data_IF_005902370398
#
_entry.id   IF_005902370398
#
_cell.length_a   1.000
_cell.length_b   1.000
_cell.length_c   1.000
_cell.angle_alpha   90.00
_cell.angle_beta   90.00
_cell.angle_gamma   90.00
#
_symmetry.space_group_name_H-M   'P 1'
#
loop_
_entity.id
_entity.type
_entity.pdbx_description
1 polymer ?
#
# COMPACT_ATOMS: atom_id res chain seq x y z
N UNK A 1 17.37 -29.38 -6.98
CA UNK A 1 16.46 -28.69 -7.73
C UNK A 1 15.40 -27.79 -6.16
N UNK A 2 15.62 -26.30 -6.28
CA UNK A 2 14.55 -25.79 -5.46
C UNK A 2 14.25 -24.39 -5.77
N UNK A 3 13.57 -23.53 -5.56
CA UNK A 3 13.28 -22.16 -5.78
C UNK A 3 14.47 -21.72 -4.85
N UNK A 4 14.83 -20.11 -5.21
CA UNK A 4 15.29 -19.25 -4.39
C UNK A 4 14.65 -19.18 -2.92
N UNK A 5 14.77 -19.23 -1.79
CA UNK A 5 14.20 -18.26 -0.67
C UNK A 5 13.23 -17.33 -0.73
N UNK A 6 13.84 -16.53 -1.33
CA UNK A 6 13.21 -15.39 -1.81
C UNK A 6 11.88 -15.33 -2.63
N UNK A 7 12.29 -16.50 -3.68
CA UNK A 7 11.16 -17.01 -4.60
C UNK A 7 10.18 -17.48 -3.94
N UNK A 8 8.62 -17.00 -4.38
CA UNK A 8 7.44 -17.52 -3.55
C UNK A 8 6.78 -18.31 -5.02
N UNK A 9 6.08 -18.98 -5.18
CA UNK A 9 5.24 -19.15 -6.22
C UNK A 9 3.99 -18.67 -5.42
N UNK A 10 2.97 -18.29 -6.30
CA UNK A 10 1.75 -17.65 -6.06
C UNK A 10 0.90 -18.09 -7.13
N UNK A 11 0.05 -19.24 -6.93
CA UNK A 11 -0.85 -19.73 -7.57
C UNK A 11 -2.31 -19.17 -7.63
N UNK A 12 -2.45 -18.79 -9.01
CA UNK A 12 -4.19 -18.72 -9.39
C UNK A 12 -4.51 -19.24 -10.15
N UNK A 13 -6.06 -19.04 -10.99
CA UNK A 13 -6.89 -19.66 -11.32
C UNK A 13 -5.97 -20.42 -12.38
N UNK A 14 -5.55 -19.41 -13.71
CA UNK A 14 -4.81 -19.74 -15.01
C UNK A 14 -3.44 -19.46 -15.04
N UNK A 15 -2.90 -19.01 -14.15
CA UNK A 15 -1.59 -18.90 -14.07
C UNK A 15 -0.96 -19.17 -12.98
N UNK A 16 0.28 -19.08 -12.64
CA UNK A 16 1.10 -18.86 -11.45
C UNK A 16 1.93 -18.11 -11.75
N UNK A 17 2.18 -16.96 -10.39
CA UNK A 17 3.31 -16.17 -10.37
C UNK A 17 4.53 -16.51 -9.45
N UNK A 18 5.57 -16.03 -9.73
CA UNK A 18 6.53 -16.13 -9.22
C UNK A 18 7.22 -14.58 -8.47
N UNK A 19 7.04 -14.94 -7.64
CA UNK A 19 7.23 -13.59 -6.81
C UNK A 19 9.05 -13.74 -6.56
N UNK A 20 9.49 -12.07 -7.07
CA UNK A 20 11.61 -12.63 -6.23
C UNK A 20 11.07 -11.03 -5.52
N UNK A 21 10.86 -11.27 -4.45
CA UNK A 21 10.65 -10.40 -3.01
C UNK A 21 11.62 -9.83 -2.75
N UNK A 22 13.03 -9.88 -3.30
CA UNK A 22 14.29 -8.88 -3.47
C UNK A 22 14.56 -8.41 -4.01
N UNK A 23 14.46 -8.96 -5.50
CA UNK A 23 14.90 -7.85 -6.44
C UNK A 23 13.44 -6.89 -6.57
N UNK A 24 11.92 -7.47 -6.00
CA UNK A 24 10.81 -6.85 -5.92
C UNK A 24 10.11 -6.65 -7.48
N UNK A 25 10.53 -7.95 -8.29
CA UNK A 25 10.06 -8.55 -8.99
C UNK A 25 8.96 -9.70 -9.29
N UNK A 26 8.50 -9.98 -10.42
CA UNK A 26 7.99 -11.21 -10.46
C UNK A 26 7.65 -11.87 -12.18
N UNK A 27 7.16 -12.98 -12.18
CA UNK A 27 7.28 -13.94 -13.33
C UNK A 27 5.72 -14.45 -13.09
N UNK A 28 5.17 -14.12 -14.52
CA UNK A 28 3.79 -14.70 -14.30
C UNK A 28 3.57 -15.48 -15.32
N UNK A 29 3.12 -16.74 -15.48
CA UNK A 29 3.37 -17.66 -16.65
C UNK A 29 1.63 -18.68 -16.52
N UNK A 30 1.21 -19.22 -17.53
CA UNK A 30 0.54 -20.07 -17.74
C UNK A 30 0.53 -21.15 -16.94
N UNK A 31 -0.60 -22.04 -16.60
CA UNK A 31 -0.38 -23.37 -15.95
C UNK A 31 0.47 -24.28 -17.19
N UNK A 32 -0.04 -24.23 -18.04
CA UNK A 32 0.22 -25.10 -19.39
C UNK A 32 1.66 -25.26 -19.51
N UNK A 33 2.34 -24.23 -19.36
CA UNK A 33 3.89 -23.78 -19.19
C UNK A 33 4.45 -24.58 -18.01
N UNK A 34 4.09 -24.97 -17.25
CA UNK A 34 4.60 -25.42 -15.75
C UNK A 34 4.01 -26.49 -15.68
N UNK A 35 2.54 -26.76 -15.99
CA UNK A 35 2.52 -28.15 -15.31
C UNK A 35 1.67 -28.68 -16.25
N UNK A 36 1.51 -30.09 -16.15
CA UNK A 36 0.78 -31.10 -16.95
C UNK A 36 -1.28 -30.88 -16.49
N UNK A 37 -1.83 -30.73 -17.61
CA UNK A 37 -3.18 -30.87 -17.29
C UNK A 37 -4.01 -31.33 -16.36
N UNK A 38 -4.04 -32.76 -15.82
CA UNK A 38 -3.95 -33.20 -15.12
C UNK A 38 -3.60 -32.46 -13.03
N UNK A 39 -2.71 -31.74 -13.75
CA UNK A 39 -2.46 -31.31 -11.87
C UNK A 39 -2.38 -29.62 -11.63
N UNK A 40 -3.54 -29.37 -12.81
CA UNK A 40 -4.18 -27.76 -12.58
C UNK A 40 -4.58 -27.21 -11.52
N UNK A 41 -5.61 -28.44 -10.52
CA UNK A 41 -6.14 -27.86 -9.65
C UNK A 41 -5.39 -28.26 -8.47
N UNK A 42 -4.42 -28.06 -8.48
CA UNK A 42 -3.59 -27.66 -7.28
C UNK A 42 -3.83 -25.66 -6.37
N UNK A 43 -3.44 -26.07 -5.09
CA UNK A 43 -3.16 -25.11 -4.18
C UNK A 43 -1.83 -24.41 -3.87
N UNK A 44 -1.04 -25.22 -3.89
CA UNK A 44 0.58 -25.53 -3.56
C UNK A 44 1.13 -26.00 -4.83
N UNK A 45 2.41 -25.06 -4.95
CA UNK A 45 3.16 -25.64 -5.98
C UNK A 45 3.65 -26.88 -5.57
N UNK A 46 4.01 -27.86 -6.11
CA UNK A 46 5.31 -28.89 -6.05
C UNK A 46 5.94 -28.60 -6.99
N UNK A 47 7.25 -28.21 -7.22
CA UNK A 47 8.58 -27.62 -7.97
C UNK A 47 9.10 -29.06 -8.16
N UNK A 48 8.50 -30.55 -7.90
CA UNK A 48 9.37 -31.25 -8.71
C UNK A 48 8.29 -31.44 -9.02
N UNK A 49 7.00 -31.34 -9.70
CA UNK A 49 6.04 -32.04 -10.65
C UNK A 49 6.21 -31.07 -11.83
N UNK A 50 6.81 -29.86 -11.74
CA UNK A 50 6.81 -29.05 -13.22
C UNK A 50 7.90 -30.13 -14.13
N UNK A 51 6.88 -29.27 -15.51
CA UNK A 51 7.50 -29.80 -17.00
C UNK A 51 8.94 -29.63 -16.88
N UNK A 52 9.74 -29.98 -18.16
CA UNK A 52 11.02 -29.58 -17.92
C UNK A 52 10.97 -28.58 -19.17
N UNK A 53 10.26 -28.22 -19.59
CA UNK A 53 10.15 -26.80 -20.11
C UNK A 53 9.34 -25.78 -18.80
N UNK A 54 9.04 -25.85 -18.39
CA UNK A 54 8.59 -24.74 -17.14
C UNK A 54 10.07 -24.66 -16.19
N UNK A 55 10.40 -25.99 -16.21
CA UNK A 55 11.98 -26.01 -15.16
C UNK A 55 12.98 -24.67 -15.72
N UNK A 56 12.94 -24.98 -17.27
CA UNK A 56 14.19 -24.41 -18.02
C UNK A 56 13.88 -22.75 -18.51
N UNK A 57 12.52 -22.46 -18.09
CA UNK A 57 12.20 -20.99 -18.36
C UNK A 57 12.50 -20.23 -16.27
N UNK A 58 12.11 -21.38 -15.77
CA UNK A 58 12.31 -20.78 -14.50
C UNK A 58 13.87 -20.45 -13.95
N UNK A 59 14.76 -21.44 -14.60
CA UNK A 59 16.20 -21.50 -14.70
C UNK A 59 16.94 -20.05 -15.59
N UNK A 60 16.01 -19.94 -17.01
CA UNK A 60 16.65 -18.92 -17.13
C UNK A 60 16.47 -17.54 -16.97
N UNK A 61 15.34 -17.67 -15.74
CA UNK A 61 14.95 -16.44 -15.73
C UNK A 61 14.98 -15.99 -13.86
N UNK A 62 16.20 -17.06 -13.34
CA UNK A 62 16.91 -17.12 -12.41
C UNK A 62 15.88 -17.43 -10.94
N UNK A 63 14.81 -17.81 -10.98
CA UNK A 63 14.27 -18.79 -9.88
C UNK A 63 14.63 -19.69 -9.70
N UNK A 64 15.25 -20.95 -10.43
CA UNK A 64 15.90 -22.02 -9.96
C UNK A 64 17.02 -21.86 -9.42
N UNK A 65 17.63 -22.50 -7.87
CA UNK A 65 18.64 -22.99 -7.37
C UNK A 65 18.86 -24.25 -7.66
N UNK A 66 20.08 -24.09 -8.45
CA UNK A 66 20.90 -25.84 -8.93
C UNK A 66 21.86 -25.99 -7.78
N UNK A 67 21.50 -26.30 -6.64
CA UNK A 67 22.94 -26.90 -5.92
C UNK A 67 22.84 -28.55 -5.71
N UNK A 68 23.72 -28.95 -6.41
CA UNK A 68 24.46 -30.30 -5.92
C UNK A 68 24.39 -30.92 -4.51
N UNK A 69 24.76 -30.04 -3.82
CA UNK A 69 24.47 -30.47 -2.24
C UNK A 69 23.08 -30.85 -1.62
N UNK A 70 22.05 -30.15 -2.16
CA UNK A 70 20.73 -30.09 -1.75
C UNK A 70 20.24 -31.75 -2.13
N UNK A 71 20.12 -32.35 -0.97
CA UNK A 71 19.34 -34.07 -0.92
C UNK A 71 18.13 -33.55 -0.54
N UNK A 72 17.11 -34.68 -1.48
CA UNK A 72 15.68 -34.72 -1.57
C UNK A 72 14.95 -34.36 -0.32
N UNK A 73 15.36 -34.47 0.43
CA UNK A 73 14.39 -34.36 1.97
C UNK A 73 13.88 -32.61 2.77
N UNK A 74 14.96 -31.54 1.52
CA UNK A 74 14.98 -30.87 1.89
C UNK A 74 13.55 -29.41 1.47
N UNK A 75 12.25 -29.73 1.35
CA UNK A 75 11.16 -29.21 1.23
C UNK A 75 11.02 -28.34 2.39
N UNK A 76 11.72 -27.47 1.97
CA UNK A 76 11.17 -26.06 3.09
C UNK A 76 9.44 -25.82 2.49
N UNK A 77 9.13 -26.42 3.24
CA UNK A 77 7.42 -26.01 3.18
C UNK A 77 7.11 -24.35 3.01
N UNK A 78 6.86 -23.87 1.84
CA UNK A 78 7.29 -22.56 1.62
C UNK A 78 5.53 -22.04 2.00
N UNK A 79 5.25 -22.35 3.16
CA UNK A 79 3.78 -21.37 3.79
C UNK A 79 4.17 -21.09 5.27
N UNK A 80 5.06 -21.47 5.94
CA UNK A 80 4.55 -21.30 7.53
C UNK A 80 5.58 -20.01 7.99
N UNK A 81 4.74 -19.08 8.10
CA UNK A 81 4.69 -17.86 8.80
C UNK A 81 5.66 -16.56 8.38
N UNK A 82 6.05 -15.91 7.20
CA UNK A 82 6.37 -14.59 7.14
C UNK A 82 5.44 -13.95 8.02
N UNK A 83 5.61 -13.47 8.70
CA UNK A 83 4.72 -12.79 9.89
C UNK A 83 5.01 -11.60 9.76
N UNK A 84 3.82 -10.22 9.38
CA UNK A 84 4.24 -9.72 9.43
C UNK A 84 4.08 -8.65 10.28
N UNK A 85 4.85 -8.06 11.46
CA UNK A 85 4.56 -7.13 12.57
C UNK A 85 5.18 -5.94 12.77
N UNK A 86 4.17 -4.84 13.01
CA UNK A 86 4.22 -3.61 13.35
C UNK A 86 4.33 -2.97 14.67
N UNK A 87 4.64 -2.60 15.46
CA UNK A 87 4.61 -2.13 16.59
C UNK A 87 3.55 -0.55 16.65
N UNK A 88 3.06 0.13 15.23
CA UNK A 88 2.26 0.71 15.01
C UNK A 88 0.89 0.70 15.02
N UNK A 89 0.06 1.75 16.06
CA UNK A 89 -1.35 1.54 15.29
C UNK A 89 -1.92 2.20 14.04
N UNK A 90 -1.00 3.29 13.93
CA UNK A 90 -1.21 3.26 12.48
C UNK A 90 -0.23 3.58 12.18
N UNK A 91 0.06 2.73 10.48
CA UNK A 91 1.40 2.62 10.19
C UNK A 91 1.37 4.07 8.89
N UNK A 92 0.43 4.34 8.52
CA UNK A 92 -0.10 5.28 7.22
C UNK A 92 -1.15 6.12 7.76
N UNK A 93 -1.09 7.36 7.68
CA UNK A 93 -2.42 8.75 7.57
C UNK A 93 -2.45 9.37 6.16
N UNK A 94 -3.24 9.51 5.30
CA UNK A 94 -3.43 10.66 4.88
C UNK A 94 -4.61 11.63 5.19
N UNK A 95 -3.73 12.81 5.34
CA UNK A 95 -4.55 14.04 6.02
C UNK A 95 -4.73 15.14 4.79
N UNK A 96 -6.07 15.46 5.13
CA UNK A 96 -6.41 16.94 3.97
C UNK A 96 -6.24 18.02 4.76
N UNK A 97 -5.88 18.90 4.91
CA UNK A 97 -5.76 20.65 5.32
C UNK A 97 -6.67 21.09 4.50
N UNK A 98 -7.51 21.97 5.45
CA UNK A 98 -8.99 22.96 4.83
C UNK A 98 -9.07 23.82 5.65
N UNK A 99 -10.03 25.06 5.14
CA UNK A 99 -10.67 25.41 6.23
C UNK A 99 -11.71 25.11 7.17
N UNK A 100 -12.28 24.43 6.11
CA UNK A 100 -13.56 23.39 7.56
C UNK A 100 -13.01 22.24 8.57
N UNK A 101 -12.17 21.73 8.31
CA UNK A 101 -11.24 20.96 9.54
C UNK A 101 -10.57 21.55 10.37
N UNK A 102 -10.41 22.81 10.02
CA UNK A 102 -9.31 24.12 10.90
C UNK A 102 -8.03 23.32 11.32
N UNK A 103 -6.99 22.51 10.05
CA UNK A 103 -5.97 22.27 10.21
C UNK A 103 -4.99 23.11 9.92
N UNK A 104 -5.70 24.20 9.11
CA UNK A 104 -5.00 24.77 9.20
C UNK A 104 -4.15 26.08 10.10
N UNK A 105 -4.56 26.04 11.77
CA UNK A 105 -4.20 26.02 12.67
C UNK A 105 -3.41 25.69 13.00
N UNK A 106 -2.30 25.96 13.16
CA UNK A 106 -0.91 25.71 13.71
C UNK A 106 -0.80 24.62 15.11
N UNK A 107 -1.77 24.92 15.83
CA UNK A 107 -1.78 24.37 17.33
C UNK A 107 -2.47 23.15 17.02
N UNK A 108 -3.64 22.96 16.57
CA UNK A 108 -4.44 21.79 15.61
C UNK A 108 -3.95 20.43 15.04
N UNK A 109 -2.86 21.37 14.19
CA UNK A 109 -1.76 20.54 13.58
C UNK A 109 -1.08 20.11 13.76
N UNK A 110 -0.18 20.84 14.96
CA UNK A 110 1.07 20.40 15.96
C UNK A 110 0.40 18.90 17.12
N UNK A 111 -1.02 19.10 17.49
CA UNK A 111 -1.64 18.18 18.61
C UNK A 111 -1.47 17.00 17.55
N UNK A 112 -2.64 17.18 16.31
CA UNK A 112 -2.75 15.83 15.64
C UNK A 112 -0.92 14.98 15.10
N UNK A 113 -0.25 15.98 14.59
CA UNK A 113 0.90 15.28 14.89
C UNK A 113 1.50 14.15 16.29
N UNK A 114 1.13 14.90 17.16
CA UNK A 114 1.71 14.76 18.53
C UNK A 114 0.93 12.91 18.47
N UNK A 115 -0.20 13.02 18.19
CA UNK A 115 -1.42 11.77 18.37
C UNK A 115 -0.71 11.17 17.55
N UNK A 116 -0.19 11.65 16.28
CA UNK A 116 0.02 10.07 15.49
C UNK A 116 1.62 9.48 15.82
N UNK A 117 2.24 10.44 16.23
CA UNK A 117 4.09 10.26 17.11
C UNK A 117 3.73 9.31 18.12
N UNK A 118 2.32 9.25 18.93
CA UNK A 118 2.28 8.53 19.92
C UNK A 118 2.14 7.12 19.54
N UNK A 119 1.19 7.24 18.64
CA UNK A 119 0.88 5.63 17.37
C UNK A 119 1.63 5.31 16.87
N UNK A 120 2.69 5.95 16.98
CA UNK A 120 4.11 5.16 16.40
C UNK A 120 3.71 5.26 14.31
N UNK A 121 2.88 6.08 13.77
CA UNK A 121 2.73 6.63 12.66
C UNK A 121 3.74 6.92 11.63
N UNK A 122 4.37 6.02 11.09
CA UNK A 122 5.37 6.48 10.45
C UNK A 122 5.84 6.92 9.03
N UNK A 123 4.44 7.17 8.37
CA UNK A 123 4.26 7.48 6.87
C UNK A 123 3.18 8.61 6.79
N UNK A 124 3.18 9.84 6.59
CA UNK A 124 2.17 10.72 6.79
C UNK A 124 2.18 11.39 5.46
N UNK A 125 0.86 11.49 4.62
CA UNK A 125 0.39 12.57 3.41
C UNK A 125 -0.41 13.23 3.91
N UNK A 126 0.35 14.79 3.67
CA UNK A 126 -0.47 15.72 3.79
C UNK A 126 -0.86 16.52 2.65
N UNK A 127 -2.15 16.64 2.41
CA UNK A 127 -2.71 17.42 1.15
C UNK A 127 -3.34 18.45 1.57
N UNK A 128 -2.67 19.89 1.32
CA UNK A 128 -3.05 20.92 1.62
C UNK A 128 -4.07 21.86 0.48
N UNK A 129 -5.00 21.88 0.75
CA UNK A 129 -6.02 22.26 -0.42
C UNK A 129 -6.89 23.96 0.48
N UNK A 130 -6.20 24.30 1.48
CA UNK A 130 -6.37 25.70 1.31
C UNK A 130 -5.12 26.85 1.09
N UNK A 131 -5.42 27.79 1.33
CA UNK A 131 -4.11 28.58 1.64
C UNK A 131 -2.85 28.34 2.50
N UNK A 132 -1.85 28.22 1.55
CA UNK A 132 -0.38 27.72 2.58
C UNK A 132 0.37 29.01 2.58
N UNK A 133 0.71 29.37 4.11
CA UNK A 133 2.12 30.67 4.11
C UNK A 133 3.25 29.55 4.57
N UNK A 134 4.31 29.88 3.87
CA UNK A 134 5.74 29.61 4.42
C UNK A 134 5.95 29.02 5.94
N UNK A 135 5.88 30.09 6.52
CA UNK A 135 5.80 30.09 8.01
C UNK A 135 5.08 28.89 8.54
N UNK A 136 3.50 28.35 8.33
CA UNK A 136 3.02 27.59 8.47
C UNK A 136 3.58 26.01 8.37
N UNK A 137 4.43 26.35 6.89
CA UNK A 137 4.78 24.94 6.28
C UNK A 137 6.16 24.56 7.15
N UNK A 138 7.13 25.51 7.77
CA UNK A 138 8.43 25.44 8.16
C UNK A 138 7.93 25.01 9.51
N UNK A 139 6.69 25.47 10.17
CA UNK A 139 6.26 25.09 11.44
C UNK A 139 6.13 23.15 11.61
N UNK A 140 5.05 22.70 10.67
CA UNK A 140 5.00 21.96 10.22
C UNK A 140 5.73 20.65 10.43
N UNK A 141 6.70 21.59 9.17
CA UNK A 141 8.01 20.26 9.02
C UNK A 141 8.64 20.11 10.37
N UNK A 142 8.78 21.28 11.06
CA UNK A 142 9.77 21.46 12.31
C UNK A 142 9.57 20.43 13.08
N UNK A 143 8.05 19.99 13.59
CA UNK A 143 7.54 19.24 14.04
C UNK A 143 7.50 17.94 13.36
N UNK A 144 7.68 17.23 12.15
CA UNK A 144 7.52 16.10 11.68
C UNK A 144 8.87 16.07 12.02
N UNK A 145 10.22 16.91 12.01
CA UNK A 145 11.68 16.75 12.47
C UNK A 145 11.66 15.94 13.48
N UNK A 146 11.02 15.98 14.50
CA UNK A 146 10.97 16.29 16.21
C UNK A 146 10.55 14.82 16.69
N UNK A 147 9.55 14.73 15.10
CA UNK A 147 8.93 12.83 15.82
C UNK A 147 9.93 12.01 14.87
N UNK A 148 9.11 10.47 15.36
CA UNK A 148 9.25 9.23 14.72
C UNK A 148 8.57 9.20 13.54
N UNK A 149 8.33 10.02 12.52
CA UNK A 149 7.95 10.03 11.38
C UNK A 149 8.97 9.60 10.36
N UNK A 150 9.11 8.93 9.35
CA UNK A 150 10.01 8.05 8.51
C UNK A 150 9.61 8.75 7.19
N UNK A 151 8.77 8.54 6.75
CA UNK A 151 8.20 9.71 5.63
C UNK A 151 7.32 10.55 5.11
N UNK A 152 7.68 11.65 4.96
CA UNK A 152 5.99 12.74 4.58
C UNK A 152 5.93 12.78 3.02
N UNK A 153 4.96 13.15 2.43
CA UNK A 153 4.71 13.38 1.07
C UNK A 153 3.56 14.80 1.32
N UNK A 154 3.62 15.48 0.32
CA UNK A 154 2.93 16.49 0.37
C UNK A 154 2.68 16.79 -0.95
N UNK A 155 1.10 17.17 -1.46
CA UNK A 155 0.46 17.61 -2.17
C UNK A 155 -0.25 18.86 -1.56
N UNK A 156 -0.22 20.30 -2.68
CA UNK A 156 -0.19 21.44 -2.48
C UNK A 156 -0.55 21.84 -3.94
N UNK A 157 -1.86 22.62 -3.74
CA UNK A 157 -2.95 23.48 -4.86
C UNK A 157 -1.38 24.37 -5.49
N UNK A 158 -1.22 24.67 -6.61
CA UNK A 158 -0.38 25.71 -7.00
C UNK A 158 -0.61 26.90 -6.39
N UNK A 159 0.32 27.86 -6.87
CA UNK A 159 0.91 29.51 -6.00
C UNK A 159 2.22 29.54 -6.46
N UNK A 160 2.31 31.16 -6.86
CA UNK A 160 3.20 31.72 -7.15
C UNK A 160 4.37 31.41 -6.29
N UNK A 161 4.36 31.83 -5.08
CA UNK A 161 5.19 31.86 -4.14
C UNK A 161 5.92 30.54 -3.57
N UNK A 162 5.86 29.10 -3.96
CA UNK A 162 6.47 28.27 -4.54
C UNK A 162 8.05 28.01 -5.40
N UNK A 163 8.04 29.31 -6.00
CA UNK A 163 9.16 29.63 -6.56
C UNK A 163 10.19 30.20 -6.29
N UNK A 164 9.92 30.73 -5.31
CA UNK A 164 10.85 30.75 -4.46
C UNK A 164 11.94 30.31 -3.51
N UNK A 165 13.52 30.78 -4.09
CA UNK A 165 14.55 29.63 -3.08
C UNK A 165 14.33 29.49 -1.53
N UNK A 166 13.55 30.04 -0.93
CA UNK A 166 13.27 29.75 0.09
C UNK A 166 12.67 28.82 0.50
N UNK A 167 11.48 28.70 -0.24
CA UNK A 167 10.65 27.17 -0.71
C UNK A 167 11.32 25.76 -1.31
N UNK A 168 12.15 26.15 -2.17
CA UNK A 168 13.06 25.14 -2.49
C UNK A 168 14.04 24.43 -1.79
N UNK A 169 14.89 25.26 -0.95
CA UNK A 169 15.53 25.19 0.29
C UNK A 169 15.00 24.20 1.39
N UNK A 170 13.69 24.59 1.89
CA UNK A 170 12.81 24.26 2.80
C UNK A 170 12.74 22.85 2.38
N UNK A 171 12.06 22.25 1.31
CA UNK A 171 11.68 21.30 0.76
C UNK A 171 13.00 20.00 0.16
N UNK A 172 13.72 20.53 -0.33
CA UNK A 172 14.98 19.69 -0.46
C UNK A 172 16.13 19.32 0.41
N UNK A 173 16.41 20.53 1.53
CA UNK A 173 17.06 20.02 2.66
C UNK A 173 15.96 18.67 3.74
N UNK A 174 14.92 18.73 3.46
CA UNK A 174 14.38 17.83 4.57
C UNK A 174 14.52 16.56 3.81
N UNK A 175 15.12 15.78 5.32
CA UNK A 175 15.53 14.29 4.73
C UNK A 175 13.96 13.63 4.23
N UNK A 176 12.99 13.71 5.46
CA UNK A 176 12.60 13.10 5.90
C UNK A 176 11.31 13.43 4.69
N UNK A 177 10.80 14.33 4.24
CA UNK A 177 10.09 14.83 2.69
C UNK A 177 10.59 13.99 1.55
N UNK A 178 9.92 12.60 1.52
CA UNK A 178 10.09 11.94 0.14
C UNK A 178 9.74 12.46 -1.11
N UNK A 179 8.52 13.61 -1.29
CA UNK A 179 8.75 14.08 -2.35
C UNK A 179 7.26 15.20 -2.63
N UNK A 180 7.31 16.93 -3.01
CA UNK A 180 5.84 17.05 -2.73
C UNK A 180 5.44 17.43 -4.26
N UNK A 181 4.23 17.33 -4.92
CA UNK A 181 3.77 17.49 -6.23
C UNK A 181 2.56 18.66 -5.78
N UNK A 182 2.98 19.30 -6.77
CA UNK A 182 1.93 20.74 -6.86
C UNK A 182 0.79 20.46 -8.15
N UNK A 183 -0.26 20.05 -7.51
CA UNK A 183 -1.52 19.72 -8.05
C UNK A 183 -1.83 21.42 -9.47
N UNK A 184 -2.68 21.30 -9.92
CA UNK A 184 -3.29 22.31 -11.10
C UNK A 184 -1.98 23.51 -11.48
N UNK A 185 -0.88 22.95 -11.57
CA UNK A 185 -0.04 23.56 -12.08
C UNK A 185 -0.12 24.21 -13.51
N UNK A 186 0.09 25.47 -14.35
CA UNK A 186 0.02 26.27 -15.48
C UNK A 186 1.12 24.63 -16.53
N UNK A 187 1.67 23.91 -15.82
CA UNK A 187 3.03 23.23 -15.96
C UNK A 187 3.15 21.90 -15.72
N UNK A 188 3.67 21.04 -16.74
CA UNK A 188 4.65 20.32 -15.78
C UNK A 188 6.16 20.11 -15.72
N UNK A 189 6.42 20.03 -14.27
CA UNK A 189 8.08 20.35 -14.21
C UNK A 189 8.24 19.83 -13.29
N UNK A 190 9.80 19.04 -13.46
CA UNK A 190 10.42 18.29 -12.14
C UNK A 190 11.43 19.20 -11.63
N UNK A 191 12.14 19.09 -10.46
CA UNK A 191 12.89 19.79 -10.09
C UNK A 191 13.33 18.20 -8.98
N UNK A 192 14.79 18.20 -8.56
CA UNK A 192 15.72 16.76 -8.27
C UNK A 192 14.83 15.79 -7.93
N UNK A 193 13.96 15.49 -8.94
CA UNK A 193 12.91 14.49 -8.25
C UNK A 193 12.59 14.27 -7.26
N UNK A 194 12.23 15.57 -6.90
CA UNK A 194 10.99 15.64 -5.34
C UNK A 194 10.27 16.62 -5.21
N UNK A 195 10.58 17.60 -5.68
CA UNK A 195 9.72 18.82 -6.30
C UNK A 195 8.66 18.47 -7.66
N UNK A 196 7.62 18.06 -8.20
CA UNK A 196 7.05 17.81 -9.29
C UNK A 196 5.47 18.75 -9.50
N UNK A 197 5.87 19.38 -10.32
CA UNK A 197 4.48 20.95 -10.89
C UNK A 197 3.73 19.38 -11.49
N UNK A 198 2.44 19.01 -11.53
CA UNK A 198 1.43 18.99 -12.79
C UNK A 198 0.27 19.44 -12.77
N UNK A 199 -0.10 19.53 -13.81
CA UNK A 199 -1.12 20.10 -15.10
C UNK A 199 -2.28 19.57 -14.33
N UNK A 200 -2.34 18.40 -13.53
CA UNK A 200 -3.54 17.37 -13.34
C UNK A 200 -3.87 17.39 -12.17
N UNK A 201 -4.96 17.63 -12.02
CA UNK A 201 -5.52 16.83 -10.26
C UNK A 201 -4.94 15.54 -10.10
N UNK A 202 -4.50 15.79 -8.71
CA UNK A 202 -4.32 14.43 -8.42
C UNK A 202 -5.51 13.86 -8.15
N UNK A 203 -5.70 12.09 -8.85
CA UNK A 203 -6.79 11.51 -8.49
C UNK A 203 -6.17 10.61 -7.86
N UNK A 204 -6.27 10.30 -6.62
CA UNK A 204 -5.74 8.91 -5.65
C UNK A 204 -6.78 7.94 -6.64
N UNK A 205 -6.28 6.90 -6.92
CA UNK A 205 -5.91 6.26 -8.33
C UNK A 205 -5.49 4.22 -8.52
N UNK A 206 -6.25 3.51 -8.46
CA UNK A 206 -6.61 2.17 -8.81
C UNK A 206 -5.34 1.92 -9.81
N UNK A 207 -5.08 0.79 -9.26
CA UNK A 207 -3.86 -0.45 -9.89
C UNK A 207 -4.45 -0.68 -11.34
N UNK A 208 -3.85 0.06 -12.89
CA UNK A 208 -4.61 0.17 -14.00
C UNK A 208 -4.05 -1.22 -14.48
N UNK A 209 -2.83 -1.11 -14.34
CA UNK A 209 -2.29 -2.36 -15.23
C UNK A 209 -1.33 -3.50 -14.58
N UNK A 210 -0.74 -4.30 -14.87
CA UNK A 210 0.29 -5.55 -14.74
C UNK A 210 1.59 -4.44 -13.88
N UNK A 211 2.39 -3.82 -14.98
CA UNK A 211 3.60 -3.08 -14.87
C UNK A 211 3.86 -2.24 -13.71
N UNK A 212 2.72 -1.96 -12.86
CA UNK A 212 2.45 -1.29 -11.34
C UNK A 212 2.86 -1.98 -10.59
N UNK A 213 2.69 -3.61 -10.64
CA UNK A 213 2.88 -4.48 -9.16
C UNK A 213 4.27 -4.53 -8.89
N UNK A 214 4.83 -4.36 -7.32
CA UNK A 214 6.12 -4.91 -7.02
C UNK A 214 5.93 -5.95 -5.97
N UNK A 215 6.54 -6.88 -6.22
CA UNK A 215 6.75 -7.96 -5.42
C UNK A 215 7.35 -7.80 -3.98
N UNK A 216 7.04 -7.08 -3.16
CA UNK A 216 7.82 -6.87 -1.63
C UNK A 216 7.68 -7.50 -1.04
N UNK A 217 8.39 -7.97 0.06
CA UNK A 217 8.14 -8.80 1.28
C UNK A 217 7.21 -8.13 2.41
N UNK A 218 7.22 -6.79 2.18
CA UNK A 218 6.54 -6.15 3.56
C UNK A 218 4.94 -6.53 3.06
N UNK A 219 4.95 -6.09 1.55
CA UNK A 219 3.08 -6.40 1.31
C UNK A 219 3.51 -7.82 1.11
N UNK A 220 3.35 -8.50 0.65
CA UNK A 220 3.56 -9.89 0.63
C UNK A 220 2.93 -10.58 2.23
N UNK A 221 3.99 -9.97 3.11
CA UNK A 221 3.53 -10.47 4.37
C UNK A 221 2.53 -10.13 5.01
N UNK A 222 2.01 -8.75 5.11
CA UNK A 222 0.70 -8.23 5.23
C UNK A 222 -0.37 -8.68 4.75
N UNK A 223 -0.13 -8.88 3.64
CA UNK A 223 -1.42 -9.68 2.86
C UNK A 223 -1.95 -11.04 3.03
N UNK A 224 -1.03 -11.76 3.66
CA UNK A 224 -1.37 -13.40 4.16
C UNK A 224 -2.57 -13.09 5.02
N UNK A 225 -2.01 -12.12 5.95
CA UNK A 225 -3.87 -12.00 6.76
C UNK A 225 -4.43 -10.74 7.22
N UNK A 226 -3.69 -9.56 6.45
CA UNK A 226 -4.35 -8.35 6.20
C UNK A 226 -5.00 -8.11 4.96
N UNK A 227 -5.90 -6.95 5.01
CA UNK A 227 -6.44 -6.32 4.11
C UNK A 227 -5.29 -5.49 3.72
N UNK A 228 -4.38 -5.34 1.92
CA UNK A 228 -2.98 -4.39 1.89
C UNK A 228 -3.13 -2.93 1.87
N UNK A 229 -4.62 -2.84 1.38
CA UNK A 229 -4.96 -0.68 1.35
C UNK A 229 -6.20 -0.18 2.85
N UNK A 230 -6.13 -0.84 3.50
CA UNK A 230 -7.20 -0.83 5.02
C UNK A 230 -6.06 -1.18 6.17
N UNK A 231 -5.77 -2.05 6.19
CA UNK A 231 -4.67 -2.47 7.42
C UNK A 231 -4.71 -1.08 7.69
N UNK A 232 -4.33 -0.64 9.20
CA UNK A 232 -3.98 0.33 9.65
C UNK A 232 -3.73 1.48 9.25
N UNK A 233 -4.46 1.83 7.83
CA UNK A 233 -4.54 3.38 7.35
C UNK A 233 -5.91 4.54 8.64
N UNK A 234 -5.09 5.58 8.40
CA UNK A 234 -5.66 6.39 8.50
C UNK A 234 -6.50 7.44 7.21
N UNK A 235 -7.22 8.12 7.42
CA UNK A 235 -7.92 9.22 6.85
C UNK A 235 -8.36 10.34 7.55
N UNK A 236 -7.91 11.40 7.54
CA UNK A 236 -8.57 12.58 7.73
C UNK A 236 -9.15 13.59 6.70
N UNK A 237 -10.47 13.34 6.48
CA UNK A 237 -11.43 14.34 5.81
C UNK A 237 -11.26 15.52 5.59
N UNK A 238 -11.77 16.57 4.26
CA UNK A 238 -11.91 17.71 4.37
C UNK A 238 -12.97 18.57 5.16
N UNK A 239 -13.71 17.62 6.00
CA UNK A 239 -14.67 18.36 6.89
C UNK A 239 -13.96 17.53 8.49
N UNK A 240 -12.84 17.01 8.72
CA UNK A 240 -12.43 16.71 9.65
C UNK A 240 -12.52 15.29 10.20
N UNK A 241 -13.63 14.43 9.07
CA UNK A 241 -13.68 12.83 9.39
C UNK A 241 -13.01 12.10 9.71
N UNK A 242 -12.74 11.20 10.66
CA UNK A 242 -11.71 10.05 10.58
C UNK A 242 -12.18 8.92 10.30
N UNK A 243 -11.50 8.38 8.97
CA UNK A 243 -11.95 7.20 8.49
C UNK A 243 -10.91 6.48 8.08
N UNK A 244 -10.88 5.36 7.31
CA UNK A 244 -9.72 3.99 6.73
C UNK A 244 -9.14 4.89 5.97
N UNK A 245 -10.29 5.14 4.45
CA UNK A 245 -9.73 5.61 3.53
C UNK A 245 -10.72 7.05 2.75
N UNK A 246 -10.11 7.72 2.04
CA UNK A 246 -11.47 8.47 1.12
C UNK A 246 -12.30 8.02 0.63
N UNK A 247 -12.56 6.93 0.02
CA UNK A 247 -13.64 5.89 -0.43
C UNK A 247 -14.52 5.47 0.63
N UNK A 248 -14.19 5.43 1.57
CA UNK A 248 -14.96 4.62 2.77
C UNK A 248 -16.39 6.00 3.20
N UNK A 249 -17.10 5.22 3.16
CA UNK A 249 -18.08 5.75 3.61
C UNK A 249 -18.57 6.07 5.22
N UNK A 250 -18.44 4.88 5.99
CA UNK A 250 -18.45 4.62 7.41
C UNK A 250 -17.26 6.05 7.91
N UNK A 251 -17.61 7.02 8.94
CA UNK A 251 -16.90 8.01 9.76
C UNK A 251 -17.08 7.69 11.28
N UNK A 252 -15.98 7.60 11.92
CA UNK A 252 -16.03 6.87 13.42
C UNK A 252 -15.71 8.37 14.06
N UNK A 253 -15.25 9.28 13.79
CA UNK A 253 -15.36 10.74 14.29
C UNK A 253 -15.33 11.83 13.91
N UNK A 254 -14.68 12.43 14.50
CA UNK A 254 -14.52 13.94 13.82
C UNK A 254 -13.27 14.46 14.77
N UNK A 255 -12.34 15.52 13.88
CA UNK A 255 -10.68 15.68 14.82
C UNK A 255 -11.21 17.11 15.44
N UNK A 256 -11.94 18.00 14.82
CA UNK A 256 -12.36 18.73 15.60
C UNK A 256 -12.95 18.87 17.27
N UNK A 257 -13.69 17.34 16.99
CA UNK A 257 -13.80 17.04 18.86
C UNK A 257 -13.46 15.99 19.66
N UNK A 258 -12.08 15.53 18.57
CA UNK A 258 -10.92 15.25 19.49
C UNK A 258 -9.95 16.23 20.25
N UNK A 259 -10.45 15.49 22.23
CA UNK A 259 -10.31 16.27 23.21
C UNK A 259 -9.06 15.88 23.70
N UNK A 260 -8.96 14.85 23.44
CA UNK A 260 -7.79 13.91 24.22
C UNK A 260 -6.86 13.08 23.42
N UNK A 261 -5.67 12.25 23.46
CA UNK A 261 -5.15 11.11 22.86
C UNK A 261 -5.76 10.04 23.25
N UNK A 262 -6.41 9.89 24.48
CA UNK A 262 -6.97 8.62 24.75
C UNK A 262 -8.58 8.46 24.03
N UNK A 263 -9.28 9.84 23.47
CA UNK A 263 -9.85 9.76 22.56
C UNK A 263 -9.94 9.57 21.10
N UNK A 264 -9.11 9.79 21.00
CA UNK A 264 -8.24 9.85 19.89
C UNK A 264 -7.87 8.07 19.21
N UNK A 265 -7.07 7.27 19.96
CA UNK A 265 -6.78 6.35 20.58
C UNK A 265 -8.29 5.40 20.50
N UNK A 266 -8.90 5.50 21.47
CA UNK A 266 -10.01 4.46 21.35
C UNK A 266 -11.03 4.64 19.84
N UNK A 267 -10.74 5.48 19.39
CA UNK A 267 -11.68 5.82 18.01
C UNK A 267 -11.13 4.25 16.76
N UNK A 268 -9.11 4.57 17.07
CA UNK A 268 -8.46 3.77 16.22
C UNK A 268 -8.51 2.40 16.47
N UNK A 269 -8.97 2.27 18.02
CA UNK A 269 -8.95 1.09 18.36
C UNK A 269 -10.36 0.27 18.30
N UNK A 270 -11.11 1.24 18.30
CA UNK A 270 -12.41 0.19 18.10
C UNK A 270 -12.66 -0.79 17.05
N UNK A 271 -13.57 -1.90 17.72
CA UNK A 271 -13.89 -3.01 16.25
C UNK A 271 -14.22 -2.23 14.98
N UNK A 272 -15.10 -1.63 14.76
CA UNK A 272 -15.82 -1.07 14.05
C UNK A 272 -14.97 -0.16 13.11
N UNK A 273 -13.81 0.35 13.43
CA UNK A 273 -12.75 1.07 12.79
C UNK A 273 -11.91 -0.26 12.18
N UNK A 274 -11.30 -0.75 12.89
CA UNK A 274 -10.05 -1.75 12.24
C UNK A 274 -11.36 -3.02 11.39
N UNK A 275 -12.85 -2.54 11.32
CA UNK A 275 -13.45 -3.94 10.69
C UNK A 275 -12.61 -4.37 9.36
N UNK A 276 -12.12 -3.61 8.80
CA UNK A 276 -11.44 -3.73 7.23
C UNK A 276 -10.05 -4.83 7.21
N UNK A 277 -9.49 -4.53 8.44
CA UNK A 277 -8.38 -4.63 8.87
C UNK A 277 -7.74 -6.21 8.03
N UNK A 278 -8.86 -6.99 8.94
CA UNK A 278 -8.32 -8.34 8.14
C UNK A 278 -9.06 -9.19 7.51
N UNK A 279 -9.62 -8.31 6.47
CA UNK A 279 -10.39 -9.19 5.08
C UNK A 279 -9.09 -9.00 4.30
N UNK A 280 -8.31 -9.89 4.06
CA UNK A 280 -7.19 -10.38 3.09
C UNK A 280 -7.70 -11.06 2.37
N UNK A 281 -6.57 -11.32 1.24
CA UNK A 281 -7.49 -11.66 -0.11
C UNK A 281 -8.05 -13.31 -0.45
N UNK A 282 -7.05 -13.91 0.57
CA UNK A 282 -7.86 -15.50 0.41
C UNK A 282 -9.16 -15.79 0.84
N UNK A 283 -9.82 -14.54 1.40
CA UNK A 283 -10.73 -14.70 1.87
C UNK A 283 -12.01 -13.83 1.30
N UNK A 284 -11.44 -13.03 -0.23
CA UNK A 284 -12.27 -12.52 -1.18
C UNK A 284 -12.43 -13.21 -2.13
N UNK A 285 -13.62 -13.30 -2.63
CA UNK A 285 -14.49 -14.24 -3.54
C UNK A 285 -13.23 -13.17 -4.96
N UNK A 286 -13.05 -14.34 -5.85
CA UNK A 286 -11.95 -14.03 -6.80
C UNK A 286 -10.91 -13.54 -6.44
N UNK A 287 -10.74 -12.67 -5.61
CA UNK A 287 -8.99 -12.29 -5.24
C UNK A 287 -8.23 -13.63 -4.59
N UNK A 288 -9.27 -14.71 -4.06
CA UNK A 288 -8.43 -15.53 -3.80
C UNK A 288 -7.90 -16.65 -4.66
N UNK A 289 -8.10 -16.59 -5.72
CA UNK A 289 -8.11 -17.27 -7.33
C UNK A 289 -6.59 -16.81 -8.22
N UNK A 290 -6.45 -15.21 -7.44
CA UNK A 290 -5.74 -14.33 -8.28
C UNK A 290 -4.29 -14.60 -7.92
N UNK A 291 -3.34 -14.42 -8.81
CA UNK A 291 -1.78 -14.69 -8.75
C UNK A 291 -1.81 -13.68 -7.96
N UNK A 292 -1.75 -12.41 -8.39
CA UNK A 292 -1.23 -10.95 -7.92
C UNK A 292 -1.96 -11.01 -6.44
N UNK A 293 -2.26 -11.25 -6.04
CA UNK A 293 -3.31 -11.01 -4.72
C UNK A 293 -2.53 -10.57 -3.41
N UNK A 294 -0.87 -10.96 -3.36
CA UNK A 294 -0.37 -10.63 -2.19
C UNK A 294 0.79 -9.34 -3.01
N UNK A 295 0.31 -9.19 -3.93
CA UNK A 295 1.22 -8.05 -4.40
C UNK A 295 0.27 -6.89 -4.96
N UNK A 296 -1.02 -7.29 -4.73
CA UNK A 296 -2.08 -6.13 -5.37
C UNK A 296 -2.50 -5.25 -4.34
N UNK A 297 -2.41 -3.57 -4.30
CA UNK A 297 -3.45 -3.00 -3.48
C UNK A 297 -4.81 -2.85 -3.68
N UNK A 298 -5.72 -3.57 -3.56
CA UNK A 298 -7.09 -2.83 -4.03
C UNK A 298 -7.76 -1.55 -2.95
N UNK A 299 -7.84 -0.98 -3.72
CA UNK A 299 -8.72 0.56 -2.88
C UNK A 299 -10.16 0.21 -2.63
N UNK A 300 -10.87 -0.57 -3.75
CA UNK A 300 -12.18 -1.48 -3.10
C UNK A 300 -13.20 -1.61 -1.52
N UNK A 301 -13.68 -0.96 -1.65
CA UNK A 301 -14.63 -1.66 0.13
C UNK A 301 -15.41 -2.84 -0.51
N UNK A 302 -14.64 -4.12 0.38
CA UNK A 302 -15.15 -5.32 0.83
C UNK A 302 -16.30 -5.45 1.19
N UNK A 303 -17.44 -6.31 0.91
CA UNK A 303 -18.87 -6.60 1.81
C UNK A 303 -18.74 -8.06 2.27
N UNK A 304 -19.26 -7.83 3.58
CA UNK A 304 -19.56 -9.52 3.52
C UNK A 304 -20.51 -10.33 3.34
N UNK A 305 -20.57 -11.27 2.96
CA UNK A 305 -21.72 -12.44 3.02
C UNK A 305 -21.87 -13.10 3.96
N UNK A 306 -23.11 -13.65 4.30
CA UNK A 306 -23.67 -14.78 4.94
C UNK A 306 -23.27 -15.87 5.58
N UNK A 307 -22.06 -16.35 4.58
CA UNK A 307 -21.60 -17.77 4.54
C UNK A 307 -20.02 -17.15 5.16
N UNK A 308 -19.57 -15.92 5.39
CA UNK A 308 -18.42 -15.23 6.08
C UNK A 308 -17.68 -15.09 4.90
N UNK A 309 -17.60 -15.28 3.48
CA UNK A 309 -16.92 -15.06 2.94
C UNK A 309 -16.90 -13.17 2.15
N UNK A 310 -16.08 -12.69 1.50
CA UNK A 310 -16.10 -11.24 1.47
C UNK A 310 -16.29 -10.95 -0.20
N UNK A 311 -16.63 -10.29 -0.97
CA UNK A 311 -16.65 -9.78 -2.03
C UNK A 311 -16.75 -8.12 -2.34
N UNK A 312 -16.39 -8.06 -3.48
CA UNK A 312 -16.39 -6.29 -3.89
C UNK A 312 -17.62 -5.75 -5.33
N UNK A 313 -18.49 -5.21 -4.78
CA UNK A 313 -19.36 -4.90 -5.64
C UNK A 313 -19.27 -4.39 -7.33
N UNK A 314 -17.64 -4.05 -7.18
CA UNK A 314 -17.33 -2.98 -8.86
C UNK A 314 -16.54 -4.39 -8.66
N UNK A 315 -16.26 -4.78 -10.29
CA UNK A 315 -15.64 -5.76 -10.85
C UNK A 315 -13.84 -5.30 -10.65
N UNK A 316 -12.99 -6.34 -10.83
CA UNK A 316 -11.83 -5.66 -11.04
C UNK A 316 -11.07 -5.39 -12.23
N UNK A 317 -10.29 -4.23 -12.62
CA UNK A 317 -9.57 -4.49 -13.68
C UNK A 317 -9.05 -5.72 -14.43
N UNK A 318 -8.69 -6.94 -13.98
CA UNK A 318 -7.90 -8.37 -13.72
C UNK A 318 -9.14 -8.63 -13.47
N UNK A 319 -9.38 -10.07 -14.69
CA UNK A 319 -10.17 -11.01 -14.13
C UNK A 319 -8.84 -12.78 -14.35
N UNK A 320 -8.95 -13.23 -13.06
CA UNK A 320 -7.94 -14.46 -13.26
C UNK A 320 -8.51 -15.53 -14.16
N UNK A 321 -9.74 -15.53 -14.47
CA UNK A 321 -10.30 -16.63 -15.17
C UNK A 321 -10.18 -16.75 -16.45
N UNK A 322 -10.23 -15.45 -16.91
CA UNK A 322 -9.82 -14.98 -18.35
C UNK A 322 -8.54 -14.72 -18.58
N UNK A 323 -7.09 -14.60 -17.69
CA UNK A 323 -6.12 -13.97 -17.60
C UNK A 323 -5.91 -12.73 -18.01
N UNK A 324 -7.18 -12.08 -18.59
CA UNK A 324 -7.00 -10.41 -19.17
C UNK A 324 -7.29 -9.48 -18.04
N UNK A 325 -6.47 -8.14 -18.54
CA UNK A 325 -6.89 -6.63 -18.04
C UNK A 325 -8.23 -6.32 -19.06
N UNK A 326 -9.23 -5.51 -18.19
CA UNK A 326 -10.07 -5.04 -19.27
C UNK A 326 -9.49 -3.08 -19.09
#
# INVERSE_FOLDING_TARGET
MKLYPNCLPVVGYKKIAFYDLDRQTFLSLPKEYLLKDEDFNIKILDIKKLTPQGVEILRSEGFILDDPLITSNDCIALTDDIQWYSPALITNAFIEVTEQNELGNTGRMIRLLDFLANILCKHIVIHIKSELSLPYLQTVLSKIDSNNTNSLQLILHYNDEYFSDAFGDLIINNSKIQYVIIESSPFEKNYEDKIFFTEDKLRLGKISNETQFKANIKLYSESQNHHTYFNRKLFIGSNGEIKNAPECEEVFGNIQQVDSFEHFKDILESPDFQKYWYVHKNICEICCDCEYKHMCIDTRIPYRKMNGLWYHLEKCNYDPYSSSWN
#
